data_IF_035834658067
#
_entry.id   IF_035834658067
#
_cell.length_a   1.000
_cell.length_b   1.000
_cell.length_c   1.000
_cell.angle_alpha   90.00
_cell.angle_beta   90.00
_cell.angle_gamma   90.00
#
_symmetry.space_group_name_H-M   'P 1'
#
loop_
_entity.id
_entity.type
_entity.pdbx_description
1 polymer ?
#
# COMPACT_ATOMS: atom_id res chain seq x y z
N UNK A 1 1.73 34.55 4.63
CA UNK A 1 0.65 33.53 4.14
C UNK A 1 0.32 33.44 2.76
N UNK A 2 -0.05 34.47 1.78
CA UNK A 2 -0.16 34.57 1.03
C UNK A 2 0.70 33.50 -0.13
N UNK A 3 2.05 34.06 0.19
CA UNK A 3 3.08 33.26 -0.40
C UNK A 3 3.48 31.76 -0.19
N UNK A 4 3.13 31.05 0.54
CA UNK A 4 2.59 29.83 0.80
C UNK A 4 1.84 29.00 0.36
N UNK A 5 0.28 30.49 0.31
CA UNK A 5 -0.38 29.19 -0.72
C UNK A 5 -0.28 29.48 -2.16
N UNK A 6 0.08 30.28 -2.95
CA UNK A 6 0.79 30.43 -4.28
C UNK A 6 1.81 29.23 -4.99
N UNK A 7 2.80 28.99 -4.27
CA UNK A 7 3.43 27.90 -4.45
C UNK A 7 2.76 26.35 -4.42
N UNK A 8 2.25 26.23 -3.10
CA UNK A 8 1.62 25.00 -2.63
C UNK A 8 0.59 24.57 -3.95
N UNK A 9 -0.33 25.44 -4.11
CA UNK A 9 -1.57 24.98 -4.95
C UNK A 9 -0.64 24.15 -6.41
N UNK A 10 0.09 25.03 -7.25
CA UNK A 10 0.64 23.90 -8.13
C UNK A 10 2.11 22.99 -8.07
N UNK A 11 2.04 22.92 -6.66
CA UNK A 11 3.05 21.35 -6.20
C UNK A 11 1.66 20.60 -5.71
N UNK A 12 0.85 20.78 -5.19
CA UNK A 12 -0.10 20.09 -4.87
C UNK A 12 -1.52 19.56 -5.78
N UNK A 13 -1.28 20.39 -6.70
CA UNK A 13 -2.14 19.91 -8.29
C UNK A 13 -0.35 18.94 -8.84
N UNK A 14 0.50 19.15 -9.08
CA UNK A 14 1.61 18.13 -9.72
C UNK A 14 1.46 17.06 -9.16
N UNK A 15 1.40 16.65 -7.00
CA UNK A 15 1.93 15.50 -6.55
C UNK A 15 0.15 15.05 -6.84
N UNK A 16 -1.14 15.63 -6.56
CA UNK A 16 -2.87 14.87 -6.78
C UNK A 16 -2.44 14.52 -8.03
N UNK A 17 -1.92 15.40 -8.87
CA UNK A 17 -1.43 14.29 -10.59
C UNK A 17 -1.00 12.99 -10.61
N UNK A 18 0.45 12.72 -10.17
CA UNK A 18 1.27 12.05 -9.51
C UNK A 18 0.54 10.76 -9.12
N UNK A 19 -0.27 11.05 -8.09
CA UNK A 19 -0.78 10.47 -7.57
C UNK A 19 -2.16 9.55 -8.13
N UNK A 20 -2.62 10.47 -9.00
CA UNK A 20 -4.29 9.78 -9.70
C UNK A 20 -3.11 8.89 -11.25
N UNK A 21 -2.04 9.42 -11.74
CA UNK A 21 -1.07 8.60 -12.15
C UNK A 21 -0.48 6.80 -12.48
N UNK A 22 -0.49 7.04 -10.65
CA UNK A 22 -0.03 5.65 -10.02
C UNK A 22 -1.20 4.55 -10.15
N UNK A 23 -1.62 3.86 -11.42
CA UNK A 23 -2.49 3.20 -11.02
C UNK A 23 -1.82 1.77 -10.04
N UNK A 24 -2.73 2.20 -8.97
CA UNK A 24 -2.54 0.90 -8.29
C UNK A 24 -2.13 -0.63 -8.39
N UNK A 25 -1.48 -1.26 -8.45
CA UNK A 25 -1.51 -2.81 -8.94
C UNK A 25 -2.40 -2.99 -8.18
N UNK A 26 -3.37 -3.74 -8.90
CA UNK A 26 -4.67 -4.70 -8.67
C UNK A 26 -3.64 -6.07 -7.62
N UNK A 27 -3.38 -6.23 -6.07
CA UNK A 27 -3.45 -6.76 -5.42
C UNK A 27 -4.09 -7.90 -5.72
N UNK A 28 -3.80 -9.41 -6.21
CA UNK A 28 -4.60 -10.42 -5.95
C UNK A 28 -5.64 -10.30 -7.42
N UNK A 29 -4.92 -11.12 -8.54
CA UNK A 29 -5.22 -11.57 -9.74
C UNK A 29 -4.66 -12.97 -9.73
N UNK A 30 -5.20 -13.93 -9.36
CA UNK A 30 -4.51 -14.63 -9.69
C UNK A 30 -5.32 -15.37 -10.92
N UNK A 31 -3.81 -16.34 -12.04
CA UNK A 31 -3.93 -16.10 -13.32
C UNK A 31 -5.25 -17.38 -13.88
N UNK A 32 -6.16 -17.00 -13.29
CA UNK A 32 -7.33 -18.59 -13.23
C UNK A 32 -8.47 -17.90 -14.58
N UNK A 33 -9.09 -16.30 -13.94
CA UNK A 33 -10.21 -15.45 -14.51
C UNK A 33 -9.74 -14.38 -15.69
N UNK A 34 -8.78 -14.35 -15.81
CA UNK A 34 -8.80 -13.02 -16.41
C UNK A 34 -9.33 -13.07 -18.19
N UNK A 35 -10.71 -13.04 -18.37
CA UNK A 35 -11.32 -12.24 -19.93
C UNK A 35 -10.20 -11.73 -20.25
N UNK A 36 -9.76 -12.17 -21.72
CA UNK A 36 -8.46 -12.12 -22.66
C UNK A 36 -8.23 -10.33 -22.77
N UNK A 37 -7.41 -9.89 -21.83
CA UNK A 37 -6.95 -8.45 -22.06
C UNK A 37 -7.49 -8.02 -23.10
N UNK A 38 -8.46 -7.09 -22.83
CA UNK A 38 -8.39 -5.97 -24.09
C UNK A 38 -7.76 -5.26 -23.96
N UNK A 39 -6.87 -4.80 -25.11
CA UNK A 39 -6.24 -3.58 -25.03
C UNK A 39 -6.94 -2.40 -24.67
N UNK A 40 -6.09 -1.92 -23.67
CA UNK A 40 -6.82 -0.03 -23.57
C UNK A 40 -6.61 0.92 -24.84
N UNK A 41 -8.38 1.31 -25.27
CA UNK A 41 -8.06 1.62 -26.43
C UNK A 41 -7.54 2.91 -26.53
N UNK A 42 -7.10 3.11 -28.23
CA UNK A 42 -6.57 4.29 -28.64
C UNK A 42 -6.62 5.50 -28.31
N UNK A 43 -8.02 5.71 -28.17
CA UNK A 43 -8.63 7.25 -27.43
C UNK A 43 -8.11 8.06 -26.22
N UNK A 44 -8.15 6.37 -25.31
CA UNK A 44 -8.03 7.16 -23.71
C UNK A 44 -6.29 7.00 -23.68
N UNK A 45 -5.57 6.13 -24.28
CA UNK A 45 -4.58 6.45 -24.58
C UNK A 45 -3.72 7.80 -24.94
N UNK A 46 -4.29 7.79 -25.98
CA UNK A 46 -4.29 9.39 -26.95
C UNK A 46 -4.83 10.82 -26.22
N UNK A 47 -6.05 10.68 -24.67
CA UNK A 47 -6.58 11.31 -24.23
C UNK A 47 -5.68 11.77 -22.82
N UNK A 48 -4.72 10.51 -22.34
CA UNK A 48 -4.03 10.89 -21.59
C UNK A 48 -2.89 11.73 -21.87
N UNK A 49 -2.79 11.23 -23.04
CA UNK A 49 -1.26 11.65 -23.29
C UNK A 49 -1.45 13.36 -23.52
N UNK A 50 -2.76 13.89 -24.45
CA UNK A 50 -2.89 15.14 -24.70
C UNK A 50 -2.95 15.84 -23.94
N UNK A 51 -3.48 15.54 -22.52
CA UNK A 51 -4.11 16.12 -21.20
C UNK A 51 -2.90 16.21 -20.18
N UNK A 52 -1.60 15.22 -20.61
CA UNK A 52 -0.32 15.48 -19.93
C UNK A 52 0.24 16.83 -20.52
N UNK A 53 0.39 16.23 -21.71
CA UNK A 53 0.96 17.57 -22.68
C UNK A 53 0.62 19.01 -22.44
N UNK A 54 -1.11 18.97 -22.45
CA UNK A 54 -1.07 20.27 -22.16
C UNK A 54 -1.04 21.02 -20.60
N UNK A 55 -1.36 19.95 -19.44
CA UNK A 55 -0.98 20.33 -18.31
C UNK A 55 0.51 20.86 -18.17
N UNK A 56 1.31 20.25 -18.64
CA UNK A 56 3.07 20.44 -18.33
C UNK A 56 3.33 22.05 -19.31
N UNK A 57 2.92 22.13 -20.93
CA UNK A 57 2.79 23.52 -21.57
C UNK A 57 1.50 24.58 -20.28
N UNK A 58 1.04 24.54 -19.78
CA UNK A 58 -0.07 25.60 -18.85
C UNK A 58 0.98 25.61 -17.57
N UNK A 59 1.44 24.68 -17.19
CA UNK A 59 2.50 24.67 -15.71
C UNK A 59 3.64 25.79 -16.48
N UNK A 60 3.99 25.39 -17.86
CA UNK A 60 5.15 25.85 -17.97
C UNK A 60 4.94 27.74 -18.48
N UNK A 61 3.77 27.95 -18.73
CA UNK A 61 3.16 28.83 -19.23
C UNK A 61 3.47 29.95 -17.31
N UNK A 62 2.46 29.26 -16.60
CA UNK A 62 2.46 30.04 -15.33
C UNK A 62 3.80 30.07 -14.80
N UNK A 63 5.18 29.81 -14.78
CA UNK A 63 6.66 29.19 -14.26
C UNK A 63 6.81 30.85 -14.84
N UNK A 64 7.20 30.80 -16.11
CA UNK A 64 7.24 31.93 -16.72
C UNK A 64 6.78 33.66 -16.73
N UNK A 65 5.13 33.41 -16.72
CA UNK A 65 4.64 34.65 -16.98
C UNK A 65 3.99 35.15 -15.53
N UNK A 66 3.95 34.35 -14.48
CA UNK A 66 3.52 34.73 -13.07
C UNK A 66 4.17 34.24 -12.18
N UNK A 67 5.48 33.78 -12.04
CA UNK A 67 6.55 33.64 -11.28
C UNK A 67 7.59 35.28 -11.05
N UNK A 68 7.70 35.66 -12.19
CA UNK A 68 8.70 37.08 -11.96
C UNK A 68 7.72 38.13 -11.81
N UNK A 69 6.67 38.27 -11.58
CA UNK A 69 5.82 39.10 -11.34
C UNK A 69 6.10 39.46 -9.64
N UNK A 70 5.81 38.21 -8.86
CA UNK A 70 6.34 37.97 -7.69
C UNK A 70 7.05 38.40 -7.50
N UNK A 71 8.40 38.12 -7.91
CA UNK A 71 9.76 39.09 -7.56
C UNK A 71 9.98 40.05 -7.65
N UNK A 72 9.60 40.76 -8.26
CA UNK A 72 9.76 41.85 -9.05
C UNK A 72 9.18 42.56 -7.74
N UNK A 73 7.67 42.62 -7.57
CA UNK A 73 7.43 43.35 -6.14
C UNK A 73 7.93 42.98 -4.66
N UNK A 74 8.60 41.47 -4.52
CA UNK A 74 9.16 41.36 -3.08
C UNK A 74 10.76 42.16 -3.32
N UNK A 75 11.24 42.71 -4.30
CA UNK A 75 12.73 43.52 -4.57
C UNK A 75 12.46 44.59 -3.89
N UNK A 76 11.19 44.96 -4.72
CA UNK A 76 10.84 46.80 -4.29
C UNK A 76 10.40 47.11 -2.30
N UNK A 77 9.91 45.57 -1.63
CA UNK A 77 9.87 46.06 -0.44
C UNK A 77 10.98 45.90 0.11
N UNK A 78 11.59 45.22 -0.13
CA UNK A 78 13.00 44.44 0.32
C UNK A 78 13.84 45.78 0.30
N UNK A 79 13.93 46.69 -0.68
CA UNK A 79 14.83 47.85 -0.42
C UNK A 79 14.76 48.97 -0.90
N UNK A 80 13.70 49.67 0.09
CA UNK A 80 13.11 51.09 -0.67
C UNK A 80 13.38 52.42 -1.06
N UNK A 81 14.65 52.56 -0.70
CA UNK A 81 15.24 53.35 -0.81
C UNK A 81 16.74 53.32 -1.79
N UNK A 82 17.17 52.46 -2.54
CA UNK A 82 17.84 52.66 -3.83
C UNK A 82 17.37 52.71 -4.93
N UNK A 83 17.70 54.08 -5.88
CA UNK A 83 17.13 54.39 -6.99
C UNK A 83 18.02 53.80 -8.19
N UNK A 84 19.09 52.99 -8.02
CA UNK A 84 19.57 52.64 -9.06
C UNK A 84 19.06 50.85 -9.39
N UNK A 85 18.90 50.22 -8.47
CA UNK A 85 18.76 49.03 -8.24
C UNK A 85 17.61 48.70 -8.70
N UNK A 86 16.05 49.81 -9.22
CA UNK A 86 14.80 49.66 -9.78
C UNK A 86 15.10 50.27 -11.45
N UNK A 87 15.81 51.01 -11.53
CA UNK A 87 15.43 52.25 -12.65
C UNK A 87 16.25 51.54 -14.01
N UNK A 88 17.21 50.36 -14.12
CA UNK A 88 17.99 50.28 -15.77
C UNK A 88 17.07 49.04 -15.80
N UNK A 89 17.45 47.64 -15.07
CA UNK A 89 17.02 46.29 -15.83
C UNK A 89 15.74 45.86 -15.54
N UNK A 90 14.37 46.71 -14.69
CA UNK A 90 13.37 46.63 -14.47
C UNK A 90 12.44 47.34 -15.52
N UNK A 91 13.23 48.18 -16.18
CA UNK A 91 12.42 49.39 -17.34
C UNK A 91 12.27 47.97 -18.61
N UNK A 92 13.73 47.67 -18.79
CA UNK A 92 13.93 46.92 -19.77
C UNK A 92 13.25 45.50 -20.32
N UNK A 93 13.39 44.95 -18.70
CA UNK A 93 12.65 43.65 -18.63
C UNK A 93 11.45 43.70 -18.76
N UNK A 94 10.06 45.39 -18.05
CA UNK A 94 9.08 45.05 -18.55
C UNK A 94 8.75 45.50 -19.35
N UNK A 95 9.31 46.48 -20.49
CA UNK A 95 9.12 46.72 -21.45
C UNK A 95 9.23 45.81 -22.64
N UNK A 96 10.53 44.81 -22.49
CA UNK A 96 10.45 43.19 -23.09
C UNK A 96 9.51 42.46 -23.07
N UNK A 97 8.78 42.19 -22.06
CA UNK A 97 7.64 41.92 -20.90
C UNK A 97 5.96 42.31 -22.14
N UNK A 98 6.16 43.18 -21.71
CA UNK A 98 4.83 44.25 -22.59
C UNK A 98 4.92 43.69 -23.74
N UNK A 99 5.88 44.32 -24.99
CA UNK A 99 6.12 44.06 -26.31
C UNK A 99 5.90 42.43 -26.54
N UNK A 100 6.75 41.55 -26.15
CA UNK A 100 6.81 40.07 -26.20
C UNK A 100 5.72 39.44 -24.90
N UNK A 101 5.05 39.90 -24.32
CA UNK A 101 3.96 39.19 -23.68
C UNK A 101 2.74 39.35 -25.04
N UNK A 102 2.11 40.39 -25.33
CA UNK A 102 0.92 39.94 -26.41
C UNK A 102 1.54 39.09 -27.03
N UNK A 103 2.43 39.18 -28.04
CA UNK A 103 3.29 38.24 -28.96
C UNK A 103 3.19 36.43 -28.72
N UNK A 104 3.79 36.41 -27.62
CA UNK A 104 3.57 35.04 -27.04
C UNK A 104 2.27 34.48 -26.07
N UNK A 105 1.65 35.71 -25.86
CA UNK A 105 0.52 34.98 -25.20
C UNK A 105 -0.69 34.41 -26.53
N UNK A 106 -0.43 35.48 -27.34
CA UNK A 106 -1.03 34.60 -29.01
C UNK A 106 -0.74 33.78 -29.38
N UNK A 107 0.35 33.42 -29.35
CA UNK A 107 1.35 32.38 -30.21
C UNK A 107 0.78 31.58 -29.19
N UNK A 108 0.56 31.27 -27.73
CA UNK A 108 -0.09 30.23 -26.87
C UNK A 108 -1.24 30.17 -26.91
N UNK A 109 -1.59 31.07 -27.02
CA UNK A 109 -3.83 30.90 -27.83
C UNK A 109 -3.65 30.34 -28.71
N UNK A 110 -3.04 30.87 -30.55
CA UNK A 110 -3.24 29.83 -31.32
C UNK A 110 -2.35 28.32 -31.42
N UNK A 111 -1.51 28.16 -30.49
CA UNK A 111 -0.84 26.81 -30.02
C UNK A 111 -2.29 25.93 -29.27
N UNK A 112 -2.80 26.71 -28.62
CA UNK A 112 -3.75 25.71 -27.35
C UNK A 112 -4.72 25.04 -28.55
N UNK A 113 -5.75 26.55 -29.50
CA UNK A 113 -6.64 26.40 -30.42
C UNK A 113 -6.07 25.20 -31.24
N UNK A 114 -5.09 25.50 -32.01
CA UNK A 114 -4.53 24.25 -33.06
C UNK A 114 -4.33 23.14 -32.55
N UNK A 115 -4.35 23.20 -31.02
CA UNK A 115 -3.72 22.01 -30.42
C UNK A 115 -5.14 21.16 -30.06
N UNK A 116 -5.95 21.75 -29.29
CA UNK A 116 -7.36 21.30 -29.70
C UNK A 116 -7.93 20.69 -30.49
N UNK A 117 -8.35 21.52 -31.75
CA UNK A 117 -8.94 21.24 -32.86
C UNK A 117 -7.67 19.80 -33.65
N UNK A 118 -6.95 19.95 -33.33
CA UNK A 118 -5.81 18.70 -33.79
C UNK A 118 -6.55 17.37 -33.08
N UNK A 119 -6.39 18.15 -31.65
CA UNK A 119 -6.58 16.61 -30.55
C UNK A 119 -8.39 16.34 -30.93
N UNK A 120 -9.21 17.17 -30.83
CA UNK A 120 -10.68 16.73 -31.31
C UNK A 120 -10.81 16.06 -33.04
N UNK A 121 -10.33 16.14 -33.67
CA UNK A 121 -10.34 15.61 -35.18
C UNK A 121 -9.33 13.98 -35.05
N UNK A 122 -8.89 13.92 -33.75
CA UNK A 122 -8.15 12.62 -33.58
C UNK A 122 -8.49 12.11 -32.90
N UNK A 123 -9.98 12.49 -32.43
CA UNK A 123 -10.61 12.07 -30.83
C UNK A 123 -11.98 11.28 -31.50
N UNK A 124 -12.45 11.89 -32.89
CA UNK A 124 -13.73 10.84 -33.75
C UNK A 124 -13.06 9.41 -33.90
N UNK A 125 -13.47 8.74 -32.56
CA UNK A 125 -13.16 7.17 -32.09
C UNK A 125 -14.46 6.43 -32.85
N UNK A 126 -14.36 5.22 -33.37
CA UNK A 126 -15.55 3.97 -33.92
C UNK A 126 -16.26 4.39 -32.78
N UNK A 127 -18.00 4.48 -32.48
CA UNK A 127 -18.64 4.36 -31.73
C UNK A 127 -19.02 3.06 -30.94
N UNK A 128 -18.59 1.72 -31.98
CA UNK A 128 -17.97 0.52 -31.47
C UNK A 128 -16.69 0.19 -30.47
N UNK A 129 -15.84 1.10 -30.55
CA UNK A 129 -14.72 0.57 -29.36
C UNK A 129 -14.77 1.42 -28.42
N UNK A 130 -15.87 2.52 -28.22
CA UNK A 130 -15.98 2.83 -26.91
C UNK A 130 -16.89 2.12 -25.84
N UNK A 131 -18.01 1.67 -27.02
CA UNK A 131 -19.12 0.42 -26.09
C UNK A 131 -18.77 -0.85 -25.62
N UNK A 132 -17.54 -1.19 -26.57
CA UNK A 132 -16.59 -2.69 -26.39
C UNK A 132 -15.94 -2.18 -24.98
N UNK A 133 -15.13 -1.19 -24.21
CA UNK A 133 -14.51 -0.45 -23.80
C UNK A 133 -15.81 -0.51 -22.51
N UNK A 134 -16.90 0.15 -22.71
CA UNK A 134 -17.68 0.62 -21.47
C UNK A 134 -18.07 -0.57 -20.71
N UNK A 135 -18.83 -1.62 -21.89
CA UNK A 135 -18.88 -2.82 -21.47
C UNK A 135 -17.93 -3.81 -20.65
N UNK A 136 -16.51 -3.78 -21.19
CA UNK A 136 -15.78 -4.91 -20.35
C UNK A 136 -15.56 -3.80 -18.69
N UNK A 137 -15.05 -2.21 -18.82
CA UNK A 137 -15.26 -1.99 -17.45
C UNK A 137 -16.50 -2.37 -16.31
N UNK A 138 -18.02 -2.59 -17.52
CA UNK A 138 -18.95 -3.08 -16.49
C UNK A 138 -18.61 -4.54 -15.62
N UNK A 139 -18.28 -5.21 -17.04
CA UNK A 139 -18.08 -7.20 -16.32
C UNK A 139 -16.73 -6.61 -15.22
N UNK A 140 -16.04 -6.24 -15.36
CA UNK A 140 -15.08 -6.15 -14.66
C UNK A 140 -15.26 -5.41 -13.36
N UNK A 141 -16.26 -4.60 -13.10
CA UNK A 141 -16.54 -3.81 -11.96
C UNK A 141 -17.59 -4.89 -10.92
N UNK A 142 -18.15 -5.60 -11.93
CA UNK A 142 -19.34 -6.70 -11.19
C UNK A 142 -18.42 -7.92 -10.89
N UNK A 143 -17.36 -8.46 -11.67
CA UNK A 143 -16.51 -9.04 -11.38
C UNK A 143 -15.94 -8.86 -9.89
N UNK A 144 -15.68 -7.73 -9.53
CA UNK A 144 -14.43 -7.31 -7.99
C UNK A 144 -15.53 -7.54 -7.09
N UNK A 145 -17.00 -6.77 -7.54
CA UNK A 145 -18.07 -6.97 -6.20
C UNK A 145 -18.42 -8.28 -5.81
N UNK A 146 -18.15 -9.42 -6.68
CA UNK A 146 -18.41 -10.56 -6.62
C UNK A 146 -17.72 -11.39 -6.06
N UNK A 147 -15.98 -11.05 -6.79
CA UNK A 147 -15.18 -11.37 -5.41
C UNK A 147 -14.70 -10.84 -4.35
N UNK A 148 -15.10 -9.10 -4.16
CA UNK A 148 -15.29 -8.67 -2.51
C UNK A 148 -16.16 -9.23 -1.88
N UNK A 149 -17.51 -9.76 -2.21
CA UNK A 149 -18.58 -10.45 -1.60
C UNK A 149 -18.48 -11.79 -1.39
N UNK A 150 -17.65 -12.48 -2.41
CA UNK A 150 -16.91 -13.79 -1.93
C UNK A 150 -16.41 -14.04 -0.79
N UNK A 151 -14.69 -12.86 -0.87
CA UNK A 151 -14.02 -12.75 0.20
C UNK A 151 -14.80 -12.86 1.63
N UNK A 152 -15.59 -11.64 1.70
CA UNK A 152 -16.46 -11.28 3.02
C UNK A 152 -17.10 -12.39 2.99
N UNK A 153 -18.01 -13.54 2.33
CA UNK A 153 -18.01 -14.51 2.09
C UNK A 153 -17.95 -15.90 2.89
N UNK A 154 -16.73 -15.97 2.37
CA UNK A 154 -15.52 -16.96 3.00
C UNK A 154 -14.86 -16.15 4.31
N UNK A 155 -14.41 -15.28 4.36
CA UNK A 155 -14.28 -14.44 6.15
C UNK A 155 -15.47 -15.09 7.11
N UNK A 156 -16.77 -14.71 6.65
CA UNK A 156 -17.77 -15.04 7.75
C UNK A 156 -18.33 -16.21 7.30
N UNK A 157 -17.99 -17.36 6.53
CA UNK A 157 -18.03 -18.88 6.84
C UNK A 157 -16.82 -19.78 7.31
N UNK A 158 -15.75 -18.75 7.42
CA UNK A 158 -14.41 -19.28 8.32
C UNK A 158 -14.18 -19.05 9.39
N UNK A 159 -15.29 -19.52 10.11
CA UNK A 159 -14.30 -20.27 11.50
C UNK A 159 -13.64 -21.24 10.64
N UNK A 160 -12.07 -21.00 10.59
CA UNK A 160 -10.80 -21.94 10.22
C UNK A 160 -11.58 -23.19 10.31
N UNK A 161 -11.51 -24.13 9.38
CA UNK A 161 -11.51 -25.40 9.74
C UNK A 161 -10.21 -25.67 10.75
N UNK A 162 -10.47 -26.32 11.94
CA UNK A 162 -9.48 -25.93 13.40
C UNK A 162 -8.18 -26.91 12.51
N UNK A 163 -7.35 -26.17 11.95
CA UNK A 163 -5.92 -26.56 11.51
C UNK A 163 -5.11 -27.03 12.78
N UNK A 164 -5.15 -28.34 12.94
CA UNK A 164 -4.83 -28.95 13.71
C UNK A 164 -3.33 -29.16 12.84
N UNK A 165 -1.91 -28.28 13.92
CA UNK A 165 -1.26 -29.30 13.27
C UNK A 165 -0.45 -29.94 13.33
N UNK A 166 0.19 -31.03 12.87
CA UNK A 166 0.60 -32.49 12.98
C UNK A 166 1.07 -32.49 14.22
N UNK A 167 2.01 -31.95 14.93
CA UNK A 167 2.64 -31.79 16.09
C UNK A 167 1.60 -31.35 17.14
N UNK A 168 0.86 -30.56 17.04
CA UNK A 168 -0.13 -30.63 18.29
C UNK A 168 -1.23 -31.33 18.13
N UNK A 169 -1.34 -32.23 16.88
CA UNK A 169 -2.59 -33.66 16.97
C UNK A 169 -1.21 -34.23 17.83
N UNK A 170 -0.10 -34.88 17.44
CA UNK A 170 0.51 -35.89 18.39
C UNK A 170 0.92 -35.52 20.04
N UNK A 171 0.63 -34.26 20.18
CA UNK A 171 0.86 -34.00 21.67
C UNK A 171 -0.70 -34.39 22.36
N UNK A 172 -1.69 -33.93 21.05
CA UNK A 172 -2.83 -34.41 21.68
C UNK A 172 -3.53 -35.71 21.94
N UNK A 173 -2.68 -36.58 21.14
CA UNK A 173 -3.23 -37.85 20.86
C UNK A 173 -1.89 -38.59 21.86
N UNK A 174 -0.88 -37.72 22.87
CA UNK A 174 0.05 -38.59 24.03
C UNK A 174 0.56 -39.38 23.38
N UNK A 175 0.55 -39.87 22.50
CA UNK A 175 2.00 -40.46 21.93
C UNK A 175 3.58 -39.76 21.84
N UNK A 176 4.50 -40.52 22.61
CA UNK A 176 5.51 -40.12 22.61
C UNK A 176 6.47 -40.35 21.35
N UNK A 177 6.36 -41.16 20.94
CA UNK A 177 7.08 -41.76 19.80
C UNK A 177 6.61 -41.56 18.60
N UNK A 178 5.23 -40.53 18.49
CA UNK A 178 4.63 -40.56 17.46
C UNK A 178 4.99 -38.72 17.17
N UNK A 179 4.98 -38.51 18.52
CA UNK A 179 5.79 -36.92 18.21
C UNK A 179 6.95 -36.98 18.12
N UNK A 180 7.86 -37.53 18.53
CA UNK A 180 9.34 -37.67 18.49
C UNK A 180 9.89 -37.23 16.54
N UNK A 181 8.67 -38.36 16.26
CA UNK A 181 9.12 -38.53 14.27
C UNK A 181 8.42 -37.60 13.98
N UNK A 182 7.04 -36.91 14.10
CA UNK A 182 6.62 -35.64 13.77
C UNK A 182 7.38 -34.57 14.33
N UNK A 183 7.96 -33.99 15.22
CA UNK A 183 9.20 -33.00 15.10
C UNK A 183 9.81 -33.26 14.57
N UNK A 184 10.67 -34.99 14.39
CA UNK A 184 12.07 -34.50 13.20
C UNK A 184 11.46 -34.30 11.68
N UNK A 185 10.26 -34.32 11.25
CA UNK A 185 9.97 -34.33 10.14
C UNK A 185 9.14 -32.67 9.77
N UNK A 186 8.54 -32.17 10.94
CA UNK A 186 8.33 -31.09 10.76
C UNK A 186 8.56 -30.11 12.22
N UNK A 187 9.84 -29.69 12.17
CA UNK A 187 10.12 -28.70 13.12
C UNK A 187 9.57 -27.55 13.30
N UNK A 188 9.46 -27.08 12.30
CA UNK A 188 7.99 -25.89 12.08
C UNK A 188 7.73 -25.41 12.74
N UNK A 189 6.75 -26.13 12.78
CA UNK A 189 5.39 -26.73 13.73
C UNK A 189 5.40 -26.31 15.08
N UNK A 190 6.26 -26.29 15.66
CA UNK A 190 6.65 -26.57 17.20
C UNK A 190 5.87 -25.62 18.30
N UNK A 191 5.81 -24.23 17.62
CA UNK A 191 5.12 -23.10 18.21
C UNK A 191 3.69 -22.66 17.52
N UNK A 192 3.32 -23.71 16.78
CA UNK A 192 2.20 -23.06 16.07
C UNK A 192 0.93 -22.99 16.86
N UNK A 193 0.14 -21.57 17.11
CA UNK A 193 -0.72 -21.84 17.74
C UNK A 193 -1.83 -22.45 17.36
N UNK A 194 -2.99 -22.86 18.14
CA UNK A 194 -4.55 -23.50 17.69
C UNK A 194 -5.23 -22.42 17.14
N UNK A 195 -5.85 -22.54 16.35
CA UNK A 195 -7.14 -21.43 15.73
C UNK A 195 -8.02 -20.82 16.62
N UNK A 196 -8.33 -21.91 17.32
CA UNK A 196 -9.60 -21.99 18.10
C UNK A 196 -9.51 -21.07 19.65
N UNK A 197 -8.49 -21.29 20.43
CA UNK A 197 -7.82 -20.85 22.06
C UNK A 197 -6.22 -19.94 21.75
N UNK A 198 -5.45 -20.17 20.81
CA UNK A 198 -4.33 -19.75 20.37
C UNK A 198 -3.45 -20.42 21.46
N UNK A 199 -3.64 -21.66 21.59
CA UNK A 199 -2.66 -22.23 22.53
C UNK A 199 -1.98 -23.62 21.78
N UNK A 200 -0.05 -22.94 22.57
CA UNK A 200 0.67 -23.61 21.62
C UNK A 200 0.92 -24.92 21.79
N UNK A 201 1.72 -25.80 21.07
CA UNK A 201 1.46 -27.86 21.65
C UNK A 201 2.17 -27.40 23.02
N UNK A 202 2.96 -26.34 23.42
CA UNK A 202 3.82 -26.75 25.24
C UNK A 202 2.32 -26.43 25.85
N UNK A 203 1.32 -25.34 25.73
CA UNK A 203 0.28 -24.98 26.35
C UNK A 203 -1.08 -26.14 26.51
N UNK A 204 -0.65 -27.17 25.49
CA UNK A 204 -1.80 -28.18 25.74
C UNK A 204 -0.84 -29.79 26.42
N UNK A 205 0.35 -29.31 26.18
CA UNK A 205 0.92 -30.33 26.68
C UNK A 205 0.85 -30.23 28.60
N UNK A 206 1.17 -28.83 28.97
CA UNK A 206 0.89 -28.34 30.20
C UNK A 206 -0.29 -28.64 30.58
N UNK A 207 -1.32 -28.09 29.45
CA UNK A 207 -3.05 -28.12 30.47
C UNK A 207 -3.01 -30.06 30.73
N UNK A 208 -2.48 -30.49 29.94
CA UNK A 208 -2.79 -32.33 29.97
C UNK A 208 -2.04 -32.66 31.38
N UNK A 209 -1.14 -32.14 31.50
CA UNK A 209 -0.56 -32.44 32.39
C UNK A 209 0.77 -33.67 32.11
N UNK A 210 1.36 -33.62 31.49
CA UNK A 210 1.87 -34.66 30.40
C UNK A 210 3.38 -34.19 30.38
N UNK A 211 4.40 -34.41 31.48
CA UNK A 211 5.36 -33.77 32.23
C UNK A 211 6.45 -34.36 30.69
N UNK A 212 6.38 -35.73 30.65
CA UNK A 212 7.52 -36.10 29.24
C UNK A 212 7.09 -35.54 28.64
N UNK A 213 5.94 -35.54 27.68
CA UNK A 213 5.59 -35.01 26.63
C UNK A 213 6.41 -33.12 26.37
N UNK A 214 6.27 -32.64 28.04
CA UNK A 214 6.83 -31.27 28.10
C UNK A 214 8.27 -31.35 28.00
N UNK A 215 9.20 -32.16 28.38
CA UNK A 215 10.61 -32.61 28.60
C UNK A 215 11.08 -33.16 26.67
N UNK A 216 10.16 -33.57 26.11
CA UNK A 216 10.11 -33.63 24.38
C UNK A 216 10.25 -32.35 24.04
N UNK A 217 9.07 -31.37 24.24
CA UNK A 217 9.34 -30.37 23.35
C UNK A 217 10.23 -29.45 23.93
N UNK A 218 10.63 -29.54 25.43
CA UNK A 218 11.52 -28.41 25.98
C UNK A 218 12.82 -28.60 25.13
N UNK A 219 13.23 -29.70 24.87
CA UNK A 219 14.63 -30.17 23.80
C UNK A 219 14.65 -29.69 22.79
N UNK A 220 13.38 -29.07 21.83
CA UNK A 220 13.66 -28.64 20.54
C UNK A 220 14.00 -26.91 20.90
N UNK A 221 15.45 -27.14 19.94
CA UNK A 221 15.93 -25.99 19.94
C UNK A 221 15.21 -24.52 19.36
N UNK A 222 13.82 -24.88 18.88
CA UNK A 222 13.26 -23.59 18.13
C UNK A 222 12.03 -23.31 19.35
N UNK A 223 11.78 -24.18 20.84
CA UNK A 223 10.98 -24.00 21.34
C UNK A 223 10.47 -22.56 21.97
N UNK A 224 9.56 -21.93 21.95
CA UNK A 224 9.53 -20.57 22.43
C UNK A 224 7.98 -20.82 23.96
N UNK A 225 8.58 -20.90 25.08
CA UNK A 225 8.17 -20.68 26.01
C UNK A 225 7.05 -19.26 26.51
N UNK A 226 7.49 -18.62 25.70
CA UNK A 226 7.24 -16.33 26.30
C UNK A 226 5.58 -16.87 25.48
N UNK A 227 5.44 -17.50 24.25
CA UNK A 227 4.33 -17.34 23.10
C UNK A 227 2.78 -17.13 24.62
N UNK A 228 1.80 -16.32 24.30
CA UNK A 228 0.70 -16.48 25.17
C UNK A 228 -0.63 -16.41 24.41
N UNK A 229 -1.16 -17.20 24.66
CA UNK A 229 -2.63 -17.78 24.37
C UNK A 229 -3.43 -16.67 24.11
N UNK A 230 -5.20 -17.29 23.93
CA UNK A 230 -5.90 -16.15 23.80
C UNK A 230 -6.59 -15.45 25.43
N UNK A 231 -5.93 -16.03 26.11
CA UNK A 231 -6.32 -15.53 27.55
C UNK A 231 -4.91 -14.75 27.83
N UNK A 232 -4.09 -14.41 27.19
CA UNK A 232 -2.70 -13.73 27.12
C UNK A 232 -1.93 -14.55 28.51
N UNK A 233 -2.05 -15.70 28.47
CA UNK A 233 -1.53 -16.48 29.38
C UNK A 233 -0.22 -17.44 28.80
N UNK A 234 0.85 -17.64 29.39
CA UNK A 234 1.77 -18.24 29.16
C UNK A 234 1.84 -19.82 29.30
N UNK A 235 2.53 -21.02 29.01
CA UNK A 235 2.60 -22.21 29.57
C UNK A 235 2.65 -22.36 30.75
N UNK A 236 3.78 -20.95 31.29
CA UNK A 236 4.38 -21.43 32.80
C UNK A 236 2.58 -20.44 33.54
N UNK A 237 2.20 -20.07 33.05
CA UNK A 237 1.50 -19.32 33.82
C UNK A 237 0.08 -20.38 33.73
N UNK A 238 -0.49 -21.21 33.34
CA UNK A 238 -1.36 -22.27 33.17
C UNK A 238 -1.15 -23.34 34.18
N UNK A 239 0.62 -23.70 34.14
CA UNK A 239 1.05 -24.47 35.18
C UNK A 239 0.97 -23.83 36.34
N UNK A 240 1.42 -22.79 36.89
CA UNK A 240 1.14 -21.81 38.05
C UNK A 240 -0.60 -22.30 38.63
N UNK A 241 -1.30 -21.87 37.57
CA UNK A 241 -2.71 -21.95 38.00
C UNK A 241 -3.36 -23.45 38.27
N UNK A 242 -2.62 -24.42 37.55
CA UNK A 242 -2.61 -25.80 38.37
C UNK A 242 -1.99 -26.42 39.03
N UNK A 243 -1.20 -25.79 39.69
CA UNK A 243 -0.14 -25.94 40.48
C UNK A 243 0.79 -27.31 40.43
N UNK A 244 1.23 -27.75 39.36
CA UNK A 244 2.05 -28.72 38.65
C UNK A 244 3.34 -28.33 38.95
N UNK A 245 3.61 -28.33 40.30
CA UNK A 245 5.29 -27.99 40.63
C UNK A 245 6.32 -28.94 39.59
N UNK A 246 6.09 -30.27 39.19
CA UNK A 246 6.88 -30.66 38.68
C UNK A 246 7.45 -29.79 37.22
N UNK A 247 6.17 -29.54 36.64
CA UNK A 247 6.36 -28.83 35.63
C UNK A 247 6.78 -27.21 35.01
N UNK A 248 6.20 -27.11 36.09
CA UNK A 248 6.94 -25.81 37.01
C UNK A 248 8.21 -25.36 37.21
N UNK A 249 8.87 -26.51 37.60
CA UNK A 249 10.63 -26.48 37.50
C UNK A 249 11.24 -26.48 36.36
N UNK A 250 10.74 -27.31 35.61
CA UNK A 250 11.01 -27.91 34.05
C UNK A 250 11.18 -26.89 33.50
N UNK A 251 9.62 -26.15 33.37
CA UNK A 251 9.71 -24.36 32.61
C UNK A 251 10.44 -22.82 33.39
N UNK A 252 10.72 -23.36 34.56
CA UNK A 252 11.93 -22.43 34.85
C UNK A 252 13.07 -22.34 34.76
N UNK A 253 13.96 -23.84 34.98
CA UNK A 253 14.59 -24.29 34.66
C UNK A 253 15.35 -23.72 33.38
N UNK A 254 14.51 -23.73 32.36
CA UNK A 254 14.01 -23.51 30.96
C UNK A 254 14.66 -22.05 30.51
N UNK A 255 14.18 -20.98 31.81
CA UNK A 255 14.73 -19.78 31.61
C UNK A 255 15.70 -19.00 31.85
N UNK A 256 16.12 -19.97 32.81
CA UNK A 256 17.82 -19.63 32.77
C UNK A 256 18.80 -20.80 32.15
N UNK A 257 19.26 -19.82 31.20
CA UNK A 257 20.24 -20.47 30.59
C UNK A 257 21.60 -20.59 31.70
N UNK A 258 21.26 -21.57 31.87
CA UNK A 258 22.43 -21.92 33.42
C UNK A 258 23.56 -22.97 32.45
N UNK A 259 24.64 -21.30 32.33
CA UNK A 259 26.36 -21.85 31.77
C UNK A 259 26.38 -21.94 30.16
#
# INVERSE_FOLDING_TARGET
MILLISAIIPLGLLIAFFCAAKKKPIPHLTKQQAPDTIPEPSYVRIKRKYLISRYILIGLFCIIFVFPYGCGVLAKMNYPNDPTASQGAGWLMIFLLFVLSPVLFIAFIVNTIFGITYYWKKMKTPKEERLKWEEFQQVEKKRRKQQAEQSKKEEKGLKKPNFISPVLQAVIDKDERTLRTTLAEYPEFVNTPYAANGNTPLHVAVWNEHKDIVEILLQQPTIDSRIKNNEGKTALDLAKEKNLTGIIQLLEDTKNPAC
#
